data_IF_797802344740
#
_entry.id   IF_797802344740
#
_cell.length_a   1.000
_cell.length_b   1.000
_cell.length_c   1.000
_cell.angle_alpha   90.00
_cell.angle_beta   90.00
_cell.angle_gamma   90.00
#
_symmetry.space_group_name_H-M   'P 1'
#
loop_
_entity.id
_entity.type
_entity.pdbx_description
1 polymer ?
#
# COMPACT_ATOMS: atom_id res chain seq x y z
N UNK A 1 -18.84 -1.86 -3.81
CA UNK A 1 -18.10 -2.35 -2.58
C UNK A 1 -16.78 -2.98 -2.28
N UNK A 2 -16.81 -3.54 -3.96
CA UNK A 2 -15.08 -3.82 -4.22
C UNK A 2 -14.07 -3.00 -3.98
N UNK A 3 -14.47 -1.39 -4.89
CA UNK A 3 -13.69 -0.55 -4.76
C UNK A 3 -13.31 0.22 -3.75
N UNK A 4 -14.51 0.71 -2.33
CA UNK A 4 -14.36 0.61 -1.06
C UNK A 4 -12.88 -0.27 -0.31
N UNK A 5 -12.80 -1.36 -0.61
CA UNK A 5 -12.20 -2.71 0.06
C UNK A 5 -10.80 -2.08 -0.56
N UNK A 6 -10.27 -2.01 -1.69
CA UNK A 6 -9.34 -1.99 -1.96
C UNK A 6 -8.67 -0.65 -1.81
N UNK A 7 -9.43 0.53 -1.49
CA UNK A 7 -9.21 1.75 -0.96
C UNK A 7 -8.38 1.93 0.06
N UNK A 8 -9.61 1.02 1.58
CA UNK A 8 -9.00 0.17 2.57
C UNK A 8 -8.46 -0.16 2.96
N UNK A 9 -7.65 -1.04 2.27
CA UNK A 9 -6.75 -2.09 1.98
C UNK A 9 -5.14 -1.04 1.64
N UNK A 10 -5.38 -0.09 0.60
CA UNK A 10 -4.43 0.95 0.39
C UNK A 10 -4.13 1.41 1.78
N UNK A 11 -5.31 2.21 1.91
CA UNK A 11 -4.81 3.18 3.61
C UNK A 11 -3.92 2.37 4.49
N UNK A 12 -4.41 1.13 4.83
CA UNK A 12 -4.23 0.17 5.48
C UNK A 12 -2.43 -0.06 5.13
N UNK A 13 -1.90 -0.29 4.08
CA UNK A 13 -0.60 -0.71 3.64
C UNK A 13 -0.07 0.32 4.23
N UNK A 14 -0.51 1.73 3.50
CA UNK A 14 0.24 3.02 3.75
C UNK A 14 0.78 3.32 5.70
N UNK A 15 -0.50 3.04 6.44
CA UNK A 15 -0.37 3.18 7.86
C UNK A 15 0.86 1.79 8.30
N UNK A 16 0.49 0.83 7.85
CA UNK A 16 1.65 -0.54 8.27
C UNK A 16 3.14 -0.10 7.70
N UNK A 17 3.41 0.65 6.72
CA UNK A 17 4.17 0.65 6.54
C UNK A 17 5.36 2.14 7.47
N UNK A 18 4.18 2.91 7.60
CA UNK A 18 4.55 3.92 8.77
C UNK A 18 4.93 3.44 9.86
N UNK A 19 4.03 2.62 10.21
CA UNK A 19 4.57 2.25 11.55
C UNK A 19 6.25 1.41 11.83
N UNK A 20 6.08 0.48 10.36
CA UNK A 20 6.94 -0.30 10.57
C UNK A 20 8.57 0.70 10.57
N UNK A 21 8.61 2.08 10.15
CA UNK A 21 9.79 2.99 9.80
C UNK A 21 9.54 3.52 11.37
N UNK A 22 8.49 3.61 11.83
CA UNK A 22 8.51 4.42 13.38
C UNK A 22 8.76 3.52 14.71
N UNK A 23 8.74 2.15 14.17
CA UNK A 23 9.73 1.10 15.34
C UNK A 23 10.98 0.97 14.95
N UNK A 24 11.06 1.11 13.43
CA UNK A 24 12.62 0.90 12.73
C UNK A 24 13.55 1.44 13.67
N UNK A 25 13.03 3.25 13.77
CA UNK A 25 13.56 3.89 14.37
C UNK A 25 13.91 4.18 15.77
N UNK A 26 12.83 3.36 16.56
CA UNK A 26 13.70 3.08 17.86
C UNK A 26 14.39 1.95 18.00
N UNK A 27 13.59 0.87 17.26
CA UNK A 27 15.19 0.09 17.11
C UNK A 27 16.77 0.14 16.90
N UNK A 28 16.42 1.39 16.45
CA UNK A 28 17.94 2.02 15.77
C UNK A 28 18.76 2.89 16.61
N UNK A 29 18.34 2.84 18.27
CA UNK A 29 18.86 3.59 19.20
C UNK A 29 19.49 2.44 19.88
N UNK A 30 19.23 0.80 20.15
CA UNK A 30 19.93 0.04 20.73
C UNK A 30 20.78 -1.09 19.91
N UNK A 31 20.38 -1.22 18.60
CA UNK A 31 21.11 -1.76 17.33
C UNK A 31 21.62 -1.10 16.42
N UNK A 32 22.96 -0.56 16.32
CA UNK A 32 23.76 0.34 15.60
C UNK A 32 24.96 -0.48 15.03
N UNK A 33 24.88 -1.57 14.77
CA UNK A 33 26.28 -2.44 14.76
C UNK A 33 26.11 -2.24 12.45
N UNK A 34 27.15 -2.77 12.05
CA UNK A 34 26.95 -3.58 10.63
C UNK A 34 25.86 -4.53 9.82
N UNK A 35 25.66 -5.32 11.46
CA UNK A 35 24.61 -6.27 10.58
C UNK A 35 23.16 -5.45 10.62
N UNK A 36 22.63 -4.43 11.08
CA UNK A 36 21.53 -3.48 11.05
C UNK A 36 21.53 -2.75 9.80
N UNK A 37 22.77 -2.12 9.70
CA UNK A 37 22.78 -1.62 8.33
C UNK A 37 22.58 -2.95 6.97
N UNK A 38 23.05 -3.37 6.99
CA UNK A 38 22.65 -4.72 5.97
C UNK A 38 21.57 -5.14 6.29
N UNK A 39 20.89 -5.29 6.86
CA UNK A 39 18.97 -5.33 7.46
C UNK A 39 18.47 -4.43 6.65
N UNK A 40 18.52 -2.94 6.91
CA UNK A 40 17.79 -2.19 6.59
C UNK A 40 17.94 -1.98 5.22
N UNK A 41 19.33 -2.18 4.61
CA UNK A 41 19.74 -1.65 3.01
C UNK A 41 18.73 -3.00 2.34
N UNK A 42 18.99 -4.23 2.64
CA UNK A 42 18.22 -5.70 2.25
C UNK A 42 16.55 -5.76 2.03
N UNK A 43 15.94 -5.49 3.77
CA UNK A 43 14.84 -6.00 3.56
C UNK A 43 13.91 -4.59 4.08
N UNK A 44 14.38 -3.35 4.42
CA UNK A 44 13.76 -2.35 5.08
C UNK A 44 13.46 -1.45 3.61
N UNK A 45 14.98 -1.04 3.37
CA UNK A 45 14.97 0.31 2.49
C UNK A 45 13.82 -0.18 1.02
N UNK A 46 13.82 -1.58 0.31
CA UNK A 46 12.90 -1.78 -0.45
C UNK A 46 11.70 -1.87 -0.64
N UNK A 47 11.21 -1.40 1.13
CA UNK A 47 9.91 -2.00 1.04
C UNK A 47 9.18 -0.59 0.99
N UNK A 48 9.79 0.02 1.07
CA UNK A 48 8.84 1.88 1.01
C UNK A 48 8.52 2.13 -0.62
N UNK A 49 9.32 1.90 -1.35
CA UNK A 49 8.50 1.85 -3.01
C UNK A 49 8.34 1.01 -3.42
N UNK A 50 8.41 -0.09 -2.56
CA UNK A 50 7.18 -1.52 -3.09
C UNK A 50 6.14 -1.12 -2.82
N UNK A 51 5.75 -0.46 -2.04
CA UNK A 51 4.46 0.08 -0.97
C UNK A 51 3.76 1.01 -1.80
N UNK A 52 4.48 1.76 -1.77
CA UNK A 52 4.28 2.98 -3.09
C UNK A 52 3.97 2.96 -3.90
N UNK A 53 4.20 1.89 -5.10
CA UNK A 53 4.05 1.22 -6.47
C UNK A 53 2.34 0.10 -5.91
N UNK A 54 2.25 -0.18 -4.92
CA UNK A 54 1.16 -1.13 -4.73
C UNK A 54 0.03 -0.09 -4.32
N UNK A 55 0.45 0.76 -3.50
CA UNK A 55 -0.20 1.69 -3.24
C UNK A 55 -1.37 2.58 -4.80
N UNK A 56 -0.32 2.81 -5.79
CA UNK A 56 -0.65 3.61 -6.67
C UNK A 56 -1.70 2.35 -7.41
N UNK A 57 -1.07 0.68 -7.42
CA UNK A 57 -1.36 0.00 -8.35
C UNK A 57 -3.14 -0.06 -7.45
N UNK A 58 -2.98 0.22 -6.51
CA UNK A 58 -4.65 -0.32 -6.02
C UNK A 58 -5.68 0.68 -5.98
N UNK A 59 -5.13 2.24 -6.01
CA UNK A 59 -5.78 2.99 -6.72
C UNK A 59 -6.08 3.02 -8.25
N UNK A 60 -5.43 2.96 -8.59
CA UNK A 60 -5.85 2.37 -10.22
C UNK A 60 -6.86 1.67 -10.36
N UNK A 61 -6.69 0.20 -10.01
CA UNK A 61 -7.57 -0.86 -9.70
C UNK A 61 -9.31 -0.38 -9.64
N UNK A 62 -9.00 0.54 -8.21
CA UNK A 62 -10.39 1.16 -7.54
C UNK A 62 -11.23 1.98 -8.23
N UNK A 63 -10.39 2.82 -9.17
CA UNK A 63 -11.12 3.80 -10.23
C UNK A 63 -11.54 2.40 -11.50
N UNK A 64 -10.73 1.93 -12.30
CA UNK A 64 -11.25 0.71 -12.88
C UNK A 64 -12.85 -0.07 -12.53
N UNK A 65 -12.30 -0.56 -11.36
CA UNK A 65 -13.71 -1.64 -10.56
C UNK A 65 -15.08 -0.12 -10.60
N UNK A 66 -15.09 1.05 -10.41
CA UNK A 66 -15.85 2.31 -10.17
C UNK A 66 -16.22 2.37 -11.66
N UNK A 67 -15.62 2.42 -12.54
CA UNK A 67 -15.75 2.57 -13.91
C UNK A 67 -16.55 1.32 -14.51
N UNK A 68 -16.58 -0.12 -14.27
CA UNK A 68 -17.09 -1.06 -14.92
C UNK A 68 -18.13 -1.14 -13.95
N UNK A 69 -18.31 -0.77 -12.87
CA UNK A 69 -19.62 -0.83 -12.17
C UNK A 69 -20.50 0.29 -12.93
N UNK A 70 -20.35 1.28 -13.31
CA UNK A 70 -21.14 2.24 -13.71
C UNK A 70 -21.31 1.96 -15.15
N UNK A 71 -20.39 1.31 -16.10
CA UNK A 71 -21.13 0.67 -17.33
C UNK A 71 -21.91 -0.17 -17.30
N UNK A 72 -21.98 -1.24 -16.05
CA UNK A 72 -22.55 -2.27 -16.03
C UNK A 72 -24.31 -1.58 -15.68
N UNK A 73 -24.47 -0.65 -15.02
CA UNK A 73 -25.42 -0.28 -14.63
C UNK A 73 -26.44 0.92 -15.54
N UNK A 74 -25.84 1.06 -16.35
CA UNK A 74 -26.22 2.32 -16.99
C UNK A 74 -26.31 1.36 -18.09
N UNK A 75 -25.73 0.52 -18.55
CA UNK A 75 -26.45 -0.57 -19.29
C UNK A 75 -27.76 -1.40 -18.99
N UNK A 76 -27.97 -1.62 -18.12
CA UNK A 76 -29.02 -2.13 -17.48
C UNK A 76 -30.36 -1.84 -17.65
N UNK A 77 -29.90 0.10 -18.11
CA UNK A 77 -31.78 0.58 -17.54
C UNK A 77 -31.74 1.53 -18.76
N UNK A 78 -31.15 0.42 -20.07
CA UNK A 78 -31.45 0.70 -21.33
C UNK A 78 -32.25 -0.89 -21.90
N UNK A 79 -32.44 -1.60 -21.45
CA UNK A 79 -32.94 -2.81 -21.60
C UNK A 79 -34.31 -3.19 -20.99
#
# INVERSE_FOLDING_TARGET
MANAKVLAGATRLKQTIRILNDHWLLAEESWSDVVRRRFEDAHLAPLSPAVDAAVVGMQKLAEVLDQVRRDCSDRSELS
#
